data_IF_787940486534
#
_entry.id   IF_787940486534
#
_cell.length_a   1.000
_cell.length_b   1.000
_cell.length_c   1.000
_cell.angle_alpha   90.00
_cell.angle_beta   90.00
_cell.angle_gamma   90.00
#
_symmetry.space_group_name_H-M   'P 1'
#
loop_
_entity.id
_entity.type
_entity.pdbx_description
1 polymer ?
#
# COMPACT_ATOMS: atom_id res chain seq x y z
N UNK A 1 5.35 -0.05 -20.67
CA UNK A 1 5.60 -1.38 -19.44
C UNK A 1 6.80 -0.48 -18.48
N UNK A 2 6.96 -0.07 -17.35
CA UNK A 2 7.67 0.52 -17.12
C UNK A 2 7.64 0.50 -15.24
N UNK A 3 8.30 -0.59 -14.74
CA UNK A 3 8.63 -0.54 -13.33
C UNK A 3 7.64 -0.92 -12.25
N UNK A 4 6.68 -0.25 -12.56
CA UNK A 4 5.15 -0.66 -11.97
C UNK A 4 4.43 -2.19 -12.04
N UNK A 5 3.74 -2.77 -11.62
CA UNK A 5 3.52 -4.36 -11.39
C UNK A 5 1.87 -4.24 -12.58
N UNK A 6 1.72 -4.96 -13.61
CA UNK A 6 0.71 -5.07 -14.24
C UNK A 6 -0.50 -5.68 -13.68
N UNK A 7 0.36 -6.67 -12.70
CA UNK A 7 -0.48 -7.75 -12.03
C UNK A 7 0.30 -7.40 -10.08
N UNK A 8 -0.53 -7.09 -9.27
CA UNK A 8 -0.33 -7.39 -7.90
C UNK A 8 -1.12 -7.27 -7.00
N UNK A 9 -0.50 -8.18 -5.75
CA UNK A 9 -1.94 -8.87 -4.72
C UNK A 9 -1.30 -8.14 -3.49
N UNK A 10 -2.25 -8.00 -2.77
CA UNK A 10 -2.34 -7.68 -1.15
C UNK A 10 -2.06 -8.43 -0.64
N UNK A 11 -0.77 -8.91 -0.17
CA UNK A 11 -0.80 -9.76 1.20
C UNK A 11 -0.34 -9.31 2.69
N UNK A 12 -0.85 -10.10 3.57
CA UNK A 12 -0.83 -10.29 5.04
C UNK A 12 0.36 -11.03 5.47
N UNK A 13 1.23 -10.27 5.83
CA UNK A 13 2.30 -11.37 6.45
C UNK A 13 3.27 -10.15 7.85
N UNK A 14 2.93 -10.60 8.95
CA UNK A 14 3.90 -9.85 10.05
C UNK A 14 5.20 -10.00 9.89
N UNK A 15 5.99 -10.59 9.59
CA UNK A 15 7.68 -10.89 9.07
C UNK A 15 7.28 -9.26 8.24
N UNK A 16 6.66 -9.01 7.73
CA UNK A 16 7.07 -8.03 6.28
C UNK A 16 6.67 -7.03 6.93
N UNK A 17 5.67 -6.41 7.80
CA UNK A 17 5.47 -5.52 8.95
C UNK A 17 6.68 -4.79 10.22
N UNK A 18 6.96 -6.06 10.77
CA UNK A 18 8.55 -6.12 11.52
C UNK A 18 9.38 -5.99 10.87
N UNK A 19 10.16 -6.17 9.48
CA UNK A 19 11.27 -6.28 8.96
C UNK A 19 11.06 -4.53 8.01
N UNK A 20 9.89 -4.25 7.49
CA UNK A 20 9.69 -3.19 7.27
C UNK A 20 10.05 -1.41 8.09
N UNK A 21 9.35 -1.61 9.55
CA UNK A 21 9.38 -0.95 10.58
C UNK A 21 11.00 -0.61 11.14
N UNK A 22 11.64 -2.11 11.32
CA UNK A 22 13.14 -2.33 11.70
C UNK A 22 13.78 -1.39 10.79
N UNK A 23 13.93 -1.59 9.26
CA UNK A 23 14.64 -0.67 8.22
C UNK A 23 14.38 0.65 8.27
N UNK A 24 12.77 1.27 8.18
CA UNK A 24 12.55 2.72 8.23
C UNK A 24 13.18 3.26 9.21
N UNK A 25 13.43 2.39 10.75
CA UNK A 25 13.55 2.83 12.35
C UNK A 25 15.42 3.25 12.15
N UNK A 26 16.03 2.13 11.12
CA UNK A 26 17.70 2.16 10.82
C UNK A 26 18.22 3.31 10.15
N UNK A 27 17.51 3.88 9.47
CA UNK A 27 17.73 5.02 8.19
C UNK A 27 17.27 6.60 9.11
N UNK A 28 15.90 6.68 9.68
CA UNK A 28 15.54 7.78 10.42
C UNK A 28 15.15 7.19 11.98
N UNK A 29 14.89 7.50 12.88
CA UNK A 29 15.01 7.36 14.63
C UNK A 29 13.61 7.96 14.81
N UNK A 30 12.85 8.87 14.01
CA UNK A 30 11.71 9.30 14.17
C UNK A 30 11.18 9.90 12.86
N UNK A 31 10.92 8.39 11.95
CA UNK A 31 10.14 8.92 10.57
C UNK A 31 8.88 9.70 10.49
N UNK A 32 9.12 10.76 9.18
CA UNK A 32 7.92 11.10 9.12
C UNK A 32 8.01 11.26 7.21
N UNK A 33 6.71 11.04 6.79
CA UNK A 33 5.97 11.49 5.69
C UNK A 33 6.23 9.97 5.10
N UNK A 34 6.38 9.62 3.67
CA UNK A 34 6.26 8.23 2.78
C UNK A 34 7.68 7.80 3.01
N UNK A 35 7.99 6.48 3.43
CA UNK A 35 8.70 5.39 3.18
C UNK A 35 8.38 4.26 1.97
N UNK A 36 8.61 4.05 1.24
CA UNK A 36 8.69 2.91 0.52
C UNK A 36 9.47 1.95 0.35
N UNK A 37 8.88 0.89 0.59
CA UNK A 37 9.97 -0.18 0.54
C UNK A 37 9.89 -1.39 -0.57
N UNK A 38 11.12 -1.31 -1.42
CA UNK A 38 11.41 -2.91 -2.01
C UNK A 38 12.08 -3.70 -1.40
N UNK A 39 11.76 -4.97 -0.80
CA UNK A 39 11.38 -6.13 -0.32
C UNK A 39 11.25 -7.49 -1.10
N UNK A 40 12.51 -8.77 -1.28
CA UNK A 40 12.50 -9.23 -1.98
C UNK A 40 12.77 -10.95 -0.80
N UNK A 41 11.66 -12.05 -0.41
CA UNK A 41 11.77 -12.75 -0.09
C UNK A 41 12.97 -14.15 -0.61
N UNK A 42 13.91 -14.16 0.07
CA UNK A 42 15.74 -15.28 -0.17
C UNK A 42 14.82 -16.48 -0.19
N UNK A 43 16.06 -17.29 -0.96
CA UNK A 43 15.76 -18.82 -0.86
C UNK A 43 15.33 -19.84 0.54
N UNK A 44 16.36 -18.31 1.53
CA UNK A 44 16.27 -19.11 3.01
C UNK A 44 14.99 -18.82 3.62
N UNK A 45 14.07 -17.94 3.15
CA UNK A 45 12.58 -17.60 3.71
C UNK A 45 12.80 -16.34 4.69
N UNK A 46 14.02 -15.55 4.50
CA UNK A 46 14.14 -14.43 4.73
C UNK A 46 13.55 -13.16 4.15
N UNK A 47 12.73 -12.79 4.48
CA UNK A 47 12.87 -11.14 3.67
C UNK A 47 13.98 -10.00 4.04
N UNK A 48 14.12 -9.15 2.53
CA UNK A 48 15.58 -8.45 2.30
C UNK A 48 14.82 -7.62 2.14
N UNK A 49 15.30 -6.35 2.95
CA UNK A 49 14.95 -5.11 2.14
C UNK A 49 15.72 -4.83 0.97
N UNK A 50 15.76 -3.87 -0.44
CA UNK A 50 16.62 -4.05 -1.33
C UNK A 50 16.53 -2.53 -1.62
N UNK A 51 15.35 -1.49 -1.56
CA UNK A 51 15.70 -0.36 -1.53
C UNK A 51 14.73 0.55 -0.28
N UNK A 52 15.35 1.60 -0.07
CA UNK A 52 14.19 2.38 0.63
C UNK A 52 14.02 3.44 0.53
N UNK A 53 12.93 4.10 -0.10
CA UNK A 53 12.36 5.06 -1.07
C UNK A 53 11.69 6.37 -0.05
N UNK A 54 12.19 7.50 0.09
CA UNK A 54 11.88 8.64 0.69
C UNK A 54 10.42 9.38 -0.68
N UNK A 55 10.00 8.72 -0.72
CA UNK A 55 8.52 9.16 -1.60
C UNK A 55 7.28 8.08 -1.23
N UNK A 56 6.24 8.49 -2.02
CA UNK A 56 4.97 7.54 -2.41
C UNK A 56 5.47 6.74 -3.77
N UNK A 57 4.60 5.38 -3.39
CA UNK A 57 4.85 4.40 -4.47
C UNK A 57 3.65 5.13 -5.97
N UNK A 58 4.20 4.93 -7.19
CA UNK A 58 3.42 5.24 -8.03
C UNK A 58 1.91 4.76 -8.01
N UNK A 59 1.54 3.63 -7.72
CA UNK A 59 0.14 3.13 -7.47
C UNK A 59 -0.43 3.82 -6.28
N UNK A 60 0.07 4.50 -5.65
CA UNK A 60 -0.33 5.11 -4.82
C UNK A 60 -1.97 6.06 -4.26
N UNK A 61 -2.06 6.65 -5.34
CA UNK A 61 -3.16 7.79 -6.03
C UNK A 61 -4.44 6.56 -6.11
N UNK A 62 -3.96 5.57 -6.82
CA UNK A 62 -4.96 4.29 -7.47
C UNK A 62 -5.52 3.72 -6.36
N UNK A 63 -4.62 2.89 -5.70
CA UNK A 63 -5.07 2.60 -4.14
C UNK A 63 -5.99 3.44 -3.17
N UNK A 64 -5.52 4.58 -2.81
CA UNK A 64 -6.48 5.60 -2.56
C UNK A 64 -8.13 5.59 -3.11
N UNK A 65 -7.78 5.51 -4.55
CA UNK A 65 -9.19 5.62 -4.84
C UNK A 65 -9.81 4.10 -4.52
N UNK A 66 -9.63 3.30 -5.07
CA UNK A 66 -10.04 2.13 -4.67
C UNK A 66 -9.95 1.44 -3.62
N UNK A 67 -9.40 2.04 -2.37
CA UNK A 67 -10.04 1.71 -1.16
C UNK A 67 -11.40 2.87 -0.65
N UNK A 68 -11.34 3.49 -1.02
CA UNK A 68 -12.96 4.74 -0.59
C UNK A 68 -13.71 4.16 -1.75
N UNK A 69 -13.37 3.88 -2.73
CA UNK A 69 -14.06 3.77 -3.89
C UNK A 69 -14.88 2.39 -4.06
N UNK A 70 -14.29 1.28 -3.62
CA UNK A 70 -14.56 -0.15 -3.94
C UNK A 70 -14.22 -0.96 -2.43
N UNK A 71 -13.30 -0.61 -1.94
CA UNK A 71 -13.56 -1.21 -0.64
C UNK A 71 -14.34 -0.56 0.39
N UNK A 72 -14.97 0.41 -0.12
CA UNK A 72 -16.01 1.49 0.65
C UNK A 72 -15.15 1.66 2.61
N UNK A 73 -13.92 1.66 2.43
CA UNK A 73 -13.05 2.63 3.75
C UNK A 73 -13.43 3.90 3.92
N UNK A 74 -13.23 4.05 5.76
CA UNK A 74 -13.40 5.77 5.68
C UNK A 74 -12.58 6.66 4.58
N UNK A 75 -12.61 7.55 4.97
CA UNK A 75 -11.88 9.26 4.75
C UNK A 75 -10.66 8.71 4.92
N UNK A 76 -10.12 8.05 5.87
CA UNK A 76 -8.69 7.75 6.22
C UNK A 76 -8.25 6.73 5.09
N UNK A 77 -8.28 6.04 4.17
CA UNK A 77 -8.14 4.92 3.16
C UNK A 77 -7.81 5.89 1.74
N UNK A 78 -7.99 7.04 1.72
CA UNK A 78 -7.47 7.72 0.97
C UNK A 78 -6.32 8.23 1.87
N UNK A 79 -5.02 7.81 1.58
CA UNK A 79 -3.71 7.88 1.92
C UNK A 79 -3.12 9.37 1.74
N UNK A 80 -3.61 9.40 0.61
CA UNK A 80 -2.85 10.91 -0.21
C UNK A 80 -3.39 12.20 0.48
N UNK A 81 -5.14 11.52 0.40
CA UNK A 81 -5.59 12.86 1.17
C UNK A 81 -5.37 12.99 2.24
N UNK A 82 -5.22 11.68 3.47
CA UNK A 82 -4.55 11.52 4.40
C UNK A 82 -3.17 12.61 4.86
N UNK A 83 -2.65 12.01 3.91
CA UNK A 83 -0.91 12.88 3.58
C UNK A 83 -1.47 14.35 4.08
N UNK A 84 -2.05 14.99 3.10
CA UNK A 84 -2.43 16.31 2.51
C UNK A 84 -2.72 16.81 3.89
N UNK A 85 -4.08 16.34 5.08
CA UNK A 85 -4.07 16.71 5.89
C UNK A 85 -3.10 16.85 7.02
N UNK A 86 -2.81 16.18 7.09
CA UNK A 86 -1.24 15.97 8.33
C UNK A 86 -0.69 17.20 7.67
N UNK A 87 -0.11 17.14 6.77
CA UNK A 87 0.98 18.18 6.08
C UNK A 87 0.56 19.63 6.24
N UNK A 88 -0.92 19.77 6.19
CA UNK A 88 -1.36 20.92 6.50
C UNK A 88 -1.66 21.65 7.89
N UNK A 89 -1.51 20.58 9.19
CA UNK A 89 -1.70 20.46 10.23
C UNK A 89 -2.88 20.67 10.91
N UNK A 90 -3.99 19.86 10.38
CA UNK A 90 -5.43 19.46 10.60
C UNK A 90 -5.38 18.29 11.60
N UNK A 91 -6.71 18.46 12.60
CA UNK A 91 -5.88 17.37 13.60
C UNK A 91 -6.80 16.26 12.79
N UNK A 92 -6.34 14.70 13.06
CA UNK A 92 -6.71 13.82 12.14
C UNK A 92 -6.53 12.74 13.62
N UNK A 93 -8.10 12.13 14.01
CA UNK A 93 -7.91 10.89 14.76
C UNK A 93 -7.12 9.91 14.12
N UNK A 94 -5.63 9.71 14.07
CA UNK A 94 -4.89 8.69 14.29
C UNK A 94 -5.24 7.42 14.94
N UNK A 95 -5.76 7.20 16.20
CA UNK A 95 -6.05 6.34 16.64
C UNK A 95 -7.23 5.32 16.31
N UNK A 96 -8.02 5.94 15.45
CA UNK A 96 -8.87 5.28 14.66
C UNK A 96 -8.62 4.34 13.41
N UNK A 97 -7.25 4.80 12.72
CA UNK A 97 -6.34 4.38 11.71
C UNK A 97 -5.73 2.67 12.56
N UNK A 98 -6.04 1.68 11.39
CA UNK A 98 -4.78 0.58 12.08
C UNK A 98 -3.83 0.59 11.61
N UNK A 99 -2.66 0.44 12.23
CA UNK A 99 -1.67 0.60 11.80
C UNK A 99 -1.03 -0.24 10.88
N UNK A 100 -1.56 -1.28 10.62
CA UNK A 100 -0.94 -1.99 9.76
C UNK A 100 -2.36 -2.77 8.73
N UNK A 101 -2.11 -3.54 7.54
CA UNK A 101 -2.62 -4.04 7.00
C UNK A 101 -3.92 -3.89 6.45
N UNK A 102 -4.13 -2.70 6.40
CA UNK A 102 -5.23 -1.63 5.97
C UNK A 102 -6.05 -2.10 5.04
N UNK A 103 -5.76 -3.04 4.09
CA UNK A 103 -6.30 -3.48 2.66
C UNK A 103 -6.61 -4.89 2.40
N UNK A 104 -7.90 -5.43 2.40
CA UNK A 104 -8.26 -6.33 2.09
C UNK A 104 -7.16 -7.34 0.72
N UNK A 105 -6.75 -8.47 1.14
CA UNK A 105 -6.33 -9.54 0.30
C UNK A 105 -7.17 -9.84 -1.09
N UNK A 106 -6.33 -8.75 -2.48
CA UNK A 106 -7.32 -8.75 -3.20
C UNK A 106 -5.63 -8.98 -4.31
N UNK A 107 -5.54 -9.29 -5.50
CA UNK A 107 -5.42 -8.84 -6.44
C UNK A 107 -6.05 -8.22 -7.83
N UNK A 108 -5.13 -7.04 -7.79
CA UNK A 108 -5.15 -5.82 -8.68
C UNK A 108 -4.15 -6.27 -10.52
N UNK A 109 -5.42 -6.12 -11.01
CA UNK A 109 -4.32 -6.09 -12.93
C UNK A 109 -5.18 -5.07 -13.19
N UNK A 110 -4.14 -4.09 -14.01
CA UNK A 110 -3.71 -2.94 -14.81
C UNK A 110 -3.53 -3.17 -15.98
N UNK A 111 -3.87 -2.94 -17.25
CA UNK A 111 -3.23 -2.55 -18.10
C UNK A 111 -4.08 -1.38 -19.17
N UNK A 112 -3.50 -0.85 -20.14
CA UNK A 112 -3.74 0.35 -20.91
C UNK A 112 -5.06 -0.40 -22.00
N UNK A 113 -4.59 -1.59 -22.09
CA UNK A 113 -6.09 -2.13 -23.03
C UNK A 113 -7.59 -2.64 -22.40
N UNK A 114 -6.98 -2.83 -21.20
CA UNK A 114 -8.23 -3.45 -20.13
C UNK A 114 -8.69 -3.04 -19.13
N UNK A 115 -8.13 -1.98 -18.95
CA UNK A 115 -7.96 -1.07 -17.56
C UNK A 115 -8.18 -1.31 -16.52
N UNK A 116 -8.35 -0.65 -15.29
CA UNK A 116 -8.12 -1.76 -13.77
C UNK A 116 -9.25 -2.58 -13.34
N UNK A 117 -8.57 -3.55 -12.97
CA UNK A 117 -9.56 -4.42 -12.07
C UNK A 117 -8.93 -5.13 -11.14
N UNK A 118 -9.90 -5.66 -9.90
CA UNK A 118 -9.68 -5.99 -8.69
C UNK A 118 -10.19 -7.59 -8.48
N UNK A 119 -9.65 -8.10 -8.02
CA UNK A 119 -9.95 -9.69 -8.06
C UNK A 119 -10.18 -10.16 -7.01
N UNK A 120 -10.93 -10.81 -6.20
CA UNK A 120 -11.32 -11.67 -5.41
C UNK A 120 -11.13 -13.25 -5.32
N UNK A 121 -9.94 -13.81 -5.45
CA UNK A 121 -9.66 -15.20 -5.46
C UNK A 121 -10.82 -15.72 -4.91
N UNK A 122 -11.11 -15.31 -3.74
CA UNK A 122 -11.57 -16.39 -2.49
C UNK A 122 -13.28 -16.20 -2.94
N UNK A 123 -13.40 -15.04 -3.91
CA UNK A 123 -15.07 -15.24 -3.91
C UNK A 123 -15.32 -15.33 -5.00
N UNK A 124 -14.42 -15.06 -5.77
CA UNK A 124 -14.19 -15.78 -7.16
C UNK A 124 -15.31 -14.73 -8.11
N UNK A 125 -14.64 -13.59 -7.72
CA UNK A 125 -15.35 -12.13 -8.18
C UNK A 125 -14.17 -10.70 -8.91
N UNK A 126 -14.77 -10.67 -9.45
CA UNK A 126 -13.69 -9.55 -10.22
C UNK A 126 -14.77 -8.03 -10.58
N UNK A 127 -13.82 -6.75 -10.15
CA UNK A 127 -14.75 -5.89 -10.31
C UNK A 127 -13.26 -4.82 -11.32
N UNK A 128 -14.38 -4.18 -11.82
CA UNK A 128 -13.76 -3.11 -13.07
C UNK A 128 -13.86 -2.15 -11.93
N UNK A 129 -12.79 -1.57 -12.26
CA UNK A 129 -12.33 -0.22 -11.18
C UNK A 129 -12.15 1.37 -12.39
N UNK A 130 -11.74 0.69 -13.36
CA UNK A 130 -11.83 2.39 -14.96
C UNK A 130 -11.68 1.37 -15.78
#
# INVERSE_FOLDING_TARGET
ITGTPVVSRIVVDPRINEVAMKAVKAVDEKPHGFYCLDLKEGADGRIYVTEINLKAHTTLPLWSYIATRIFRMPEWGNIAYLYLRLGLGEDVDLKSIPKFDIYPEVTMLRHIDVGVWILYEDKNMKIKVL
#
